data_IF_321420283135
#
_entry.id   IF_321420283135
#
_cell.length_a   1.000
_cell.length_b   1.000
_cell.length_c   1.000
_cell.angle_alpha   90.00
_cell.angle_beta   90.00
_cell.angle_gamma   90.00
#
_symmetry.space_group_name_H-M   'P 1'
#
loop_
_entity.id
_entity.type
_entity.pdbx_description
1 polymer ?
#
# COMPACT_ATOMS: atom_id res chain seq x y z
N UNK A 1 2.52 10.42 -25.15
CA UNK A 1 1.47 9.77 -24.46
C UNK A 1 1.62 7.80 -23.92
N UNK A 2 2.82 7.05 -24.49
CA UNK A 2 2.59 5.82 -24.67
C UNK A 2 3.43 5.65 -23.63
N UNK A 3 4.84 6.82 -23.08
CA UNK A 3 5.45 6.69 -22.38
C UNK A 3 4.98 7.40 -21.17
N UNK A 4 4.46 7.93 -20.62
CA UNK A 4 3.60 8.84 -19.83
C UNK A 4 2.61 8.00 -18.80
N UNK A 5 2.31 7.01 -19.65
CA UNK A 5 1.27 6.09 -18.71
C UNK A 5 1.96 4.85 -18.02
N UNK A 6 3.43 4.93 -19.31
CA UNK A 6 4.28 3.35 -18.79
C UNK A 6 5.04 4.16 -17.34
N UNK A 7 5.17 5.22 -17.11
CA UNK A 7 6.02 6.01 -16.09
C UNK A 7 4.65 5.64 -14.66
N UNK A 8 3.20 6.13 -14.95
CA UNK A 8 1.87 5.95 -14.99
C UNK A 8 2.08 5.03 -13.67
N UNK A 9 2.20 3.38 -14.60
CA UNK A 9 2.27 2.24 -14.30
C UNK A 9 3.00 1.66 -13.53
N UNK A 10 4.10 2.34 -13.61
CA UNK A 10 5.72 1.98 -12.81
C UNK A 10 5.12 2.64 -11.85
N UNK A 11 5.19 3.64 -11.24
CA UNK A 11 5.35 4.13 -10.27
C UNK A 11 3.43 3.91 -8.92
N UNK A 12 2.86 3.71 -10.26
CA UNK A 12 1.80 2.37 -9.37
C UNK A 12 1.80 1.59 -8.67
N UNK A 13 2.70 0.72 -9.39
CA UNK A 13 3.43 -0.60 -9.10
C UNK A 13 4.76 -0.72 -8.13
N UNK A 14 5.36 0.32 -7.97
CA UNK A 14 6.25 1.09 -6.77
C UNK A 14 5.57 1.81 -5.87
N UNK A 15 4.48 2.47 -5.75
CA UNK A 15 4.28 2.38 -4.55
C UNK A 15 3.26 1.51 -4.30
N UNK A 16 2.61 0.52 -4.82
CA UNK A 16 1.71 -1.03 -4.33
C UNK A 16 2.80 -1.58 -3.55
N UNK A 17 3.90 -1.86 -3.80
CA UNK A 17 4.91 -2.85 -3.58
C UNK A 17 5.69 -2.15 -2.07
N UNK A 18 6.33 -0.93 -1.94
CA UNK A 18 6.27 0.22 -1.06
C UNK A 18 5.18 0.03 0.70
N UNK A 19 4.24 0.18 -0.04
CA UNK A 19 3.24 -0.11 0.79
C UNK A 19 2.84 -1.21 1.28
N UNK A 20 2.86 -2.66 0.39
CA UNK A 20 3.00 -3.72 1.15
C UNK A 20 4.42 -3.92 1.69
N UNK A 21 4.85 -3.59 1.62
CA UNK A 21 6.25 -3.61 2.71
C UNK A 21 6.18 -3.45 3.97
N UNK A 22 6.05 -1.83 4.32
CA UNK A 22 5.02 -0.72 5.34
C UNK A 22 4.13 -1.81 6.01
N UNK A 23 3.13 -2.03 4.86
CA UNK A 23 1.96 -2.87 5.84
C UNK A 23 1.94 -3.87 6.62
N UNK A 24 2.93 -5.37 5.98
CA UNK A 24 3.32 -6.18 6.38
C UNK A 24 4.47 -5.90 7.95
N UNK A 25 5.25 -4.74 7.58
CA UNK A 25 5.84 -4.43 8.86
C UNK A 25 5.36 -4.00 10.30
N UNK A 26 3.77 -3.06 9.48
CA UNK A 26 3.26 -2.55 10.76
C UNK A 26 2.31 -3.80 11.25
N UNK A 27 1.86 -4.73 10.17
CA UNK A 27 1.00 -5.96 11.04
C UNK A 27 2.00 -6.87 11.74
N UNK A 28 3.01 -7.48 11.21
CA UNK A 28 3.96 -8.10 11.95
C UNK A 28 4.33 -7.29 13.16
N UNK A 29 4.50 -6.43 13.38
CA UNK A 29 4.55 -4.97 14.72
C UNK A 29 3.56 -5.33 16.13
N UNK A 30 2.50 -5.35 15.56
CA UNK A 30 0.99 -5.79 15.92
C UNK A 30 1.22 -6.88 16.12
N UNK A 31 1.49 -7.68 15.87
CA UNK A 31 1.86 -9.06 16.25
C UNK A 31 2.72 -9.66 17.30
N UNK A 32 3.67 -8.77 17.29
CA UNK A 32 4.90 -9.28 18.07
C UNK A 32 4.45 -8.38 19.87
N UNK A 33 4.17 -7.24 19.37
CA UNK A 33 3.38 -6.17 20.95
C UNK A 33 2.05 -6.72 21.25
N UNK A 34 1.54 -7.90 20.29
CA UNK A 34 0.00 -8.41 20.86
C UNK A 34 -0.90 -6.38 20.92
N UNK A 35 -0.50 -5.59 20.23
CA UNK A 35 -1.06 -4.49 19.95
C UNK A 35 -2.00 -4.17 19.24
N UNK A 36 -3.45 -4.48 18.78
CA UNK A 36 -4.05 -4.17 17.70
C UNK A 36 -4.28 -2.95 17.37
N UNK A 37 -3.71 -1.68 17.94
CA UNK A 37 -3.86 -0.31 18.01
C UNK A 37 -3.07 -0.01 17.17
N UNK A 38 -1.93 -0.76 16.83
CA UNK A 38 -0.85 -0.52 15.89
C UNK A 38 -0.95 -1.47 14.33
N UNK A 39 -2.05 -1.85 14.28
CA UNK A 39 -2.31 -2.87 12.89
C UNK A 39 -2.03 -1.42 12.18
N UNK A 40 -2.16 -2.00 10.47
CA UNK A 40 -1.94 -1.14 9.65
C UNK A 40 -3.64 -0.90 9.34
N UNK A 41 -3.79 0.39 8.27
CA UNK A 41 -4.69 1.22 7.97
C UNK A 41 -4.40 1.30 6.93
N UNK A 42 -5.34 1.75 5.79
CA UNK A 42 -5.24 2.58 4.52
C UNK A 42 -4.21 4.23 4.71
N UNK A 43 -4.92 4.59 6.14
CA UNK A 43 -4.58 5.84 6.62
C UNK A 43 -2.92 5.90 7.13
N UNK A 44 -2.69 5.08 7.47
CA UNK A 44 -1.02 5.20 8.39
C UNK A 44 0.16 4.50 7.20
N UNK A 45 -1.05 3.62 6.38
CA UNK A 45 0.15 3.26 5.43
C UNK A 45 0.52 4.66 4.37
N UNK A 46 -0.08 5.54 4.16
CA UNK A 46 -0.26 6.39 2.94
C UNK A 46 0.81 7.47 3.49
N UNK A 47 0.32 7.69 5.11
CA UNK A 47 0.52 8.81 5.77
C UNK A 47 2.77 8.63 5.93
N UNK A 48 2.95 7.14 6.12
CA UNK A 48 4.43 6.68 6.35
C UNK A 48 4.92 6.92 4.83
N UNK A 49 4.06 6.49 3.84
CA UNK A 49 4.50 6.46 2.67
C UNK A 49 4.62 8.03 2.24
N UNK A 50 3.76 9.16 2.75
CA UNK A 50 3.56 10.35 2.18
C UNK A 50 5.46 11.36 3.11
N UNK A 51 5.37 10.48 4.01
CA UNK A 51 6.65 11.22 5.13
C UNK A 51 7.75 10.45 4.57
N UNK A 52 8.13 9.48 4.12
CA UNK A 52 9.31 9.19 3.24
C UNK A 52 9.09 9.64 2.03
N UNK A 53 8.53 10.20 0.96
CA UNK A 53 9.13 10.51 -0.19
C UNK A 53 10.43 10.42 -0.05
N UNK A 54 10.71 10.19 -1.15
CA UNK A 54 12.30 10.62 -2.19
C UNK A 54 11.54 11.57 -3.20
N UNK A 55 13.01 12.69 -3.74
CA UNK A 55 12.49 13.71 -4.12
C UNK A 55 12.12 13.43 -5.32
N UNK A 56 11.76 12.61 -6.51
CA UNK A 56 11.75 12.04 -7.56
C UNK A 56 10.50 11.83 -7.74
N UNK A 57 9.66 11.41 -6.38
CA UNK A 57 8.28 10.91 -6.51
C UNK A 57 6.90 12.14 -6.39
N UNK A 58 8.00 13.32 -5.96
CA UNK A 58 7.14 14.90 -6.10
C UNK A 58 7.01 15.02 -7.37
N UNK A 59 7.91 14.96 -8.07
CA UNK A 59 7.21 14.94 -10.00
C UNK A 59 6.26 13.78 -10.45
N UNK A 60 5.87 12.90 -9.61
CA UNK A 60 4.37 12.44 -10.09
C UNK A 60 3.53 12.28 -9.33
N UNK A 61 2.34 11.65 -9.90
CA UNK A 61 0.48 12.22 -8.88
C UNK A 61 0.42 11.63 -8.07
N UNK A 62 0.56 12.26 -6.88
CA UNK A 62 -0.21 12.29 -5.45
C UNK A 62 -1.48 10.97 -5.38
N UNK A 63 -2.02 11.41 -6.30
CA UNK A 63 -3.29 11.05 -6.07
C UNK A 63 -3.39 9.24 -7.01
N UNK A 64 -1.96 8.98 -7.40
CA UNK A 64 -1.08 7.70 -8.19
C UNK A 64 -0.76 7.07 -6.69
N UNK A 65 -0.33 7.10 -5.75
CA UNK A 65 0.28 7.19 -4.30
C UNK A 65 -1.64 6.83 -3.64
N UNK A 66 -1.93 7.95 -3.51
CA UNK A 66 -3.41 7.51 -2.57
C UNK A 66 -4.21 6.08 -3.32
N UNK A 67 -4.31 6.73 -4.52
CA UNK A 67 -5.15 5.07 -5.45
C UNK A 67 -4.81 3.74 -4.68
N UNK A 68 -3.15 3.69 -5.18
CA UNK A 68 -2.80 2.35 -5.24
C UNK A 68 -2.48 1.99 -3.21
N UNK A 69 -2.31 2.77 -2.30
CA UNK A 69 -2.60 2.47 -0.89
C UNK A 69 -4.25 1.73 -0.51
N UNK A 70 -5.09 2.95 -1.20
CA UNK A 70 -6.59 2.41 -0.76
C UNK A 70 -7.45 0.78 -1.43
N UNK A 71 -6.56 0.77 -2.81
CA UNK A 71 -6.57 -0.64 -3.35
C UNK A 71 -6.00 -1.25 -2.71
N UNK A 72 -4.59 -1.34 -1.83
CA UNK A 72 -4.07 -2.20 -0.88
C UNK A 72 -4.96 -2.47 -0.05
N UNK A 73 -5.51 -1.35 1.34
CA UNK A 73 -5.96 -1.57 2.02
C UNK A 73 -7.47 -2.52 1.39
N UNK A 74 -7.85 -2.43 0.10
CA UNK A 74 -9.32 -3.38 0.21
C UNK A 74 -8.90 -4.70 -0.68
N UNK A 75 -7.39 -4.79 -0.95
CA UNK A 75 -6.57 -5.87 -0.73
C UNK A 75 -6.92 -7.12 0.20
N UNK A 76 -6.56 -6.46 1.47
CA UNK A 76 -5.97 -6.87 2.92
C UNK A 76 -7.35 -6.94 3.28
N UNK A 77 -8.41 -6.18 3.19
CA UNK A 77 -9.58 -6.24 3.90
C UNK A 77 -10.48 -7.34 2.99
N UNK A 78 -9.99 -7.92 1.56
CA UNK A 78 -10.53 -9.01 0.99
C UNK A 78 -10.09 -10.08 1.84
N UNK A 79 -8.55 -10.28 1.98
CA UNK A 79 -7.73 -11.26 2.18
C UNK A 79 -8.29 -11.51 3.84
N UNK A 80 -8.57 -10.75 4.63
CA UNK A 80 -8.89 -11.22 6.17
C UNK A 80 -10.87 -11.33 6.30
N UNK A 81 -11.32 -11.54 4.99
CA UNK A 81 -12.21 -11.74 4.98
C UNK A 81 -12.80 -13.64 4.63
N UNK A 82 -12.93 -13.98 5.15
CA UNK A 82 -13.11 -15.49 4.26
C UNK A 82 -14.36 -15.99 3.54
N UNK A 83 -15.19 -15.09 3.78
CA UNK A 83 -16.34 -15.11 2.60
C UNK A 83 -15.85 -14.51 1.59
N UNK A 84 -15.05 -14.42 1.20
CA UNK A 84 -14.69 -13.72 -0.29
C UNK A 84 -13.83 -14.32 -1.29
N UNK A 85 -14.49 -15.09 -2.36
CA UNK A 85 -14.17 -15.76 -3.14
C UNK A 85 -12.45 -14.74 -3.71
N UNK A 86 -11.63 -16.09 -3.74
CA UNK A 86 -10.12 -15.55 -4.28
C UNK A 86 -9.67 -14.64 -3.15
N UNK A 87 -9.88 -14.82 -1.88
CA UNK A 87 -9.18 -13.90 -1.07
C UNK A 87 -7.68 -14.00 -0.78
N UNK A 88 -6.57 -14.42 -1.60
CA UNK A 88 -5.03 -14.57 -1.89
C UNK A 88 -4.57 -13.42 -0.91
N UNK A 89 -3.56 -13.59 -0.33
CA UNK A 89 -2.67 -12.39 -0.02
C UNK A 89 -2.31 -12.20 -0.96
N UNK A 90 -1.91 -10.50 -0.97
CA UNK A 90 -1.85 -9.48 -1.50
C UNK A 90 -0.48 -9.89 -1.74
N UNK A 91 0.37 -9.48 -3.02
CA UNK A 91 1.45 -9.81 -3.31
C UNK A 91 2.53 -8.66 -4.07
N UNK A 92 3.62 -8.71 -4.54
CA UNK A 92 4.34 -8.25 -5.66
C UNK A 92 4.35 -8.06 -7.20
#
# INVERSE_FOLDING_TARGET
MRKELEKLFDYRRFVWNQGLEIWNDMYDASLVMMDKSIRPNERKVRDELVANKADWQFERSARVLQLAVNDLSKAWANYLNPKMPNHDKPKW
#
